data_IF_530661091230
#
_entry.id   IF_530661091230
#
_cell.length_a   1.000
_cell.length_b   1.000
_cell.length_c   1.000
_cell.angle_alpha   90.00
_cell.angle_beta   90.00
_cell.angle_gamma   90.00
#
_symmetry.space_group_name_H-M   'P 1'
#
loop_
_entity.id
_entity.type
_entity.pdbx_description
1 polymer ?
#
# COMPACT_ATOMS: atom_id res chain seq x y z
N UNK A 1 -43.07 -62.50 16.91
CA UNK A 1 -44.35 -61.29 15.82
C UNK A 1 -45.07 -60.59 16.61
N UNK A 2 -44.65 -59.73 17.19
CA UNK A 2 -45.14 -58.72 18.20
C UNK A 2 -44.59 -57.37 18.29
N UNK A 3 -43.44 -56.91 17.60
CA UNK A 3 -42.18 -56.21 17.82
C UNK A 3 -42.61 -55.63 16.61
N UNK A 4 -43.63 -55.11 15.22
CA UNK A 4 -44.02 -54.43 14.04
C UNK A 4 -45.01 -53.85 14.50
N UNK A 5 -45.96 -53.68 15.55
CA UNK A 5 -47.19 -53.08 15.61
C UNK A 5 -46.66 -51.81 16.20
N UNK A 6 -45.46 -51.81 17.25
CA UNK A 6 -45.10 -50.65 18.11
C UNK A 6 -44.07 -49.58 17.26
N UNK A 7 -43.53 -50.19 16.40
CA UNK A 7 -42.76 -49.10 15.86
C UNK A 7 -43.83 -47.95 14.51
N UNK A 8 -44.42 -48.95 13.87
CA UNK A 8 -45.96 -48.51 13.20
C UNK A 8 -46.50 -47.57 13.63
N UNK A 9 -47.35 -47.76 15.32
CA UNK A 9 -47.46 -46.84 15.57
C UNK A 9 -46.99 -45.87 16.13
N UNK A 10 -45.99 -45.97 16.97
CA UNK A 10 -44.90 -44.86 16.87
C UNK A 10 -44.57 -43.40 15.54
N UNK A 11 -44.23 -44.10 14.15
CA UNK A 11 -44.25 -43.24 13.48
C UNK A 11 -45.58 -42.52 12.60
N UNK A 12 -46.33 -43.11 13.37
CA UNK A 12 -47.54 -42.46 12.69
C UNK A 12 -48.06 -41.61 13.72
N UNK A 13 -48.07 -41.59 15.32
CA UNK A 13 -47.96 -40.70 15.85
C UNK A 13 -46.84 -39.35 15.85
N UNK A 14 -46.00 -39.93 15.49
CA UNK A 14 -44.43 -38.81 14.90
C UNK A 14 -44.96 -37.80 13.79
N UNK A 15 -45.19 -38.88 12.83
CA UNK A 15 -46.00 -38.04 11.61
C UNK A 15 -47.33 -37.72 11.81
N UNK A 16 -48.03 -37.56 12.78
CA UNK A 16 -49.49 -36.55 12.80
C UNK A 16 -48.54 -35.37 13.99
N UNK A 17 -47.92 -35.37 14.92
CA UNK A 17 -47.06 -34.34 15.62
C UNK A 17 -46.09 -33.75 14.74
N UNK A 18 -45.63 -33.97 13.75
CA UNK A 18 -45.25 -32.99 12.61
C UNK A 18 -45.71 -32.15 11.91
N UNK A 19 -46.64 -33.04 11.82
CA UNK A 19 -48.17 -32.55 10.74
C UNK A 19 -48.91 -31.44 11.61
N UNK A 20 -48.88 -31.50 12.87
CA UNK A 20 -49.32 -30.49 13.51
C UNK A 20 -48.27 -29.65 13.99
N UNK A 21 -47.13 -29.53 14.24
CA UNK A 21 -46.27 -28.76 14.64
C UNK A 21 -46.05 -27.62 13.33
N UNK A 22 -45.84 -28.55 12.14
CA UNK A 22 -45.96 -27.56 10.75
C UNK A 22 -46.89 -26.25 10.56
N UNK A 23 -48.43 -27.24 10.99
CA UNK A 23 -49.50 -26.17 10.92
C UNK A 23 -49.66 -25.33 11.65
N UNK A 24 -49.17 -25.48 13.23
CA UNK A 24 -49.03 -24.38 13.82
C UNK A 24 -48.15 -23.29 13.31
N UNK A 25 -46.68 -24.02 13.01
CA UNK A 25 -45.82 -22.99 12.67
C UNK A 25 -46.12 -22.31 10.89
N UNK A 26 -46.74 -22.90 10.52
CA UNK A 26 -47.30 -22.02 9.27
C UNK A 26 -48.41 -21.47 9.99
N UNK A 27 -49.33 -21.10 10.55
CA UNK A 27 -50.41 -20.47 11.19
C UNK A 27 -49.80 -19.68 11.97
N UNK A 28 -48.33 -19.53 12.46
CA UNK A 28 -47.49 -18.65 13.58
C UNK A 28 -47.41 -17.29 12.36
N UNK A 29 -46.62 -18.07 11.55
CA UNK A 29 -46.11 -17.70 10.46
C UNK A 29 -46.81 -16.59 9.09
N UNK A 30 -48.11 -17.05 9.34
CA UNK A 30 -49.53 -16.08 8.48
C UNK A 30 -49.91 -15.36 9.46
N UNK A 31 -50.07 -15.47 10.38
CA UNK A 31 -50.48 -14.11 11.58
C UNK A 31 -49.59 -13.90 12.23
N UNK A 32 -48.62 -13.38 12.47
CA UNK A 32 -47.91 -12.41 12.40
C UNK A 32 -46.85 -11.50 11.79
N UNK A 33 -47.33 -11.67 10.55
CA UNK A 33 -46.44 -11.14 9.13
C UNK A 33 -46.98 -9.72 9.02
N UNK A 34 -46.66 -8.56 10.00
CA UNK A 34 -46.48 -7.34 9.79
C UNK A 34 -46.12 -6.73 10.88
N UNK A 35 -44.75 -6.24 11.19
CA UNK A 35 -44.13 -5.44 11.67
C UNK A 35 -43.75 -6.19 12.95
N UNK A 36 -42.82 -6.97 13.26
CA UNK A 36 -41.75 -7.30 14.38
C UNK A 36 -40.63 -7.83 14.07
N UNK A 37 -39.74 -7.45 12.80
CA UNK A 37 -38.30 -7.37 12.17
C UNK A 37 -37.34 -6.60 12.15
N UNK A 38 -38.03 -5.36 13.25
CA UNK A 38 -37.44 -3.81 12.64
C UNK A 38 -37.11 -3.66 13.46
N UNK A 39 -36.41 -4.08 15.42
CA UNK A 39 -35.71 -3.88 16.25
C UNK A 39 -34.97 -4.79 16.89
N UNK A 40 -34.84 -5.78 17.24
CA UNK A 40 -34.28 -7.08 17.39
C UNK A 40 -33.17 -7.21 16.77
N UNK A 41 -32.78 -7.60 15.05
CA UNK A 41 -31.91 -7.49 14.26
C UNK A 41 -31.11 -5.85 14.62
N UNK A 42 -31.93 -4.85 14.50
CA UNK A 42 -31.12 -3.79 14.25
C UNK A 42 -30.60 -3.21 15.29
N UNK A 43 -30.82 -3.80 16.56
CA UNK A 43 -30.11 -3.70 17.62
C UNK A 43 -28.93 -4.52 18.07
N UNK A 44 -28.64 -5.54 17.39
CA UNK A 44 -27.88 -6.95 17.00
C UNK A 44 -26.64 -5.81 16.14
N UNK A 45 -27.18 -5.21 15.13
CA UNK A 45 -26.20 -4.69 13.94
C UNK A 45 -25.91 -3.56 14.60
N UNK A 46 -26.19 -3.03 15.66
CA UNK A 46 -25.77 -0.97 16.57
C UNK A 46 -24.61 -2.27 17.30
N UNK A 47 -25.17 -3.10 18.18
CA UNK A 47 -24.37 -3.62 18.92
C UNK A 47 -22.44 -4.50 18.05
N UNK A 48 -23.38 -4.79 17.41
CA UNK A 48 -22.39 -5.34 16.27
C UNK A 48 -21.07 -4.81 15.57
N UNK A 49 -21.47 -3.05 15.29
CA UNK A 49 -20.93 -1.91 14.92
C UNK A 49 -20.50 -1.11 16.20
N UNK A 50 -20.94 -1.32 17.26
CA UNK A 50 -19.76 -1.05 18.39
C UNK A 50 -18.83 -1.73 19.05
N UNK A 51 -19.18 -3.15 18.61
CA UNK A 51 -18.30 -4.13 18.96
C UNK A 51 -16.84 -3.90 17.91
N UNK A 52 -17.36 -3.32 16.48
CA UNK A 52 -16.06 -2.92 15.54
C UNK A 52 -15.67 -1.33 15.67
N UNK A 53 -16.04 -0.35 17.14
CA UNK A 53 -14.97 0.56 17.55
C UNK A 53 -13.57 -0.04 18.32
N UNK A 54 -12.88 0.32 17.51
CA UNK A 54 -11.37 -0.01 18.35
C UNK A 54 -11.75 0.53 19.60
N UNK A 55 -11.54 1.78 19.73
CA UNK A 55 -11.44 2.08 21.29
C UNK A 55 -12.47 2.32 22.40
N UNK A 56 -12.24 1.50 23.54
CA UNK A 56 -13.23 1.08 24.62
C UNK A 56 -13.62 2.95 25.09
N UNK A 57 -12.85 3.56 25.36
CA UNK A 57 -13.58 4.65 25.27
C UNK A 57 -13.99 5.57 24.17
N UNK A 58 -14.06 5.48 23.33
CA UNK A 58 -14.96 5.66 22.00
C UNK A 58 -16.24 5.26 21.68
N UNK A 59 -16.03 3.36 22.36
CA UNK A 59 -16.93 2.92 22.18
C UNK A 59 -18.17 3.44 23.21
N UNK A 60 -17.78 3.34 24.39
CA UNK A 60 -18.76 4.20 25.62
C UNK A 60 -18.84 5.73 25.05
N UNK A 61 -18.05 6.27 24.72
CA UNK A 61 -19.12 7.91 24.28
C UNK A 61 -19.97 7.72 23.32
N UNK A 62 -19.51 6.44 22.15
CA UNK A 62 -20.80 6.57 21.27
C UNK A 62 -22.12 5.27 21.94
N UNK A 63 -21.41 4.67 22.82
CA UNK A 63 -22.52 4.25 23.37
C UNK A 63 -23.74 4.81 24.17
N UNK A 64 -22.55 6.12 24.95
CA UNK A 64 -23.48 7.07 25.78
C UNK A 64 -24.63 8.27 24.67
N UNK A 65 -23.75 8.39 23.22
CA UNK A 65 -24.66 8.66 22.41
C UNK A 65 -25.77 8.07 22.04
N UNK A 66 -26.01 6.81 21.71
CA UNK A 66 -26.64 6.23 21.39
C UNK A 66 -28.02 6.09 22.07
N UNK A 67 -27.70 5.53 24.27
CA UNK A 67 -28.53 5.89 24.66
C UNK A 67 -29.30 7.30 24.48
N UNK A 68 -28.74 7.86 24.56
CA UNK A 68 -29.78 9.14 24.43
C UNK A 68 -30.54 9.34 23.37
N UNK A 69 -30.04 9.07 22.34
CA UNK A 69 -30.54 8.84 20.47
C UNK A 69 -31.96 7.67 21.00
N UNK A 70 -31.73 6.84 21.56
CA UNK A 70 -32.65 5.55 22.42
C UNK A 70 -33.98 6.44 22.96
N UNK A 71 -33.52 7.40 23.92
CA UNK A 71 -34.47 7.67 24.80
C UNK A 71 -35.20 9.02 24.22
N UNK A 72 -34.40 9.64 22.79
CA UNK A 72 -35.59 10.21 22.00
C UNK A 72 -36.74 10.15 21.78
N UNK A 73 -37.56 11.80 21.83
CA UNK A 73 -39.00 11.60 21.37
C UNK A 73 -39.55 11.24 20.03
N UNK A 74 -37.96 10.45 19.08
CA UNK A 74 -38.17 10.46 17.80
C UNK A 74 -39.06 9.15 17.51
N UNK A 75 -39.49 8.91 16.26
CA UNK A 75 -39.73 7.52 16.01
C UNK A 75 -38.85 6.23 16.00
N UNK A 76 -38.74 5.48 15.86
CA UNK A 76 -37.84 4.09 16.01
C UNK A 76 -36.67 4.01 14.82
N UNK A 77 -37.41 4.33 13.89
CA UNK A 77 -36.99 4.02 12.53
C UNK A 77 -35.58 4.98 12.67
N UNK A 78 -35.98 6.57 13.29
CA UNK A 78 -35.23 7.58 12.95
C UNK A 78 -34.43 7.46 14.26
N UNK A 79 -34.35 7.01 15.40
CA UNK A 79 -33.81 6.22 16.17
C UNK A 79 -32.46 5.42 16.01
N UNK A 80 -32.71 4.25 15.46
CA UNK A 80 -31.96 3.34 14.77
C UNK A 80 -31.03 4.05 13.68
N UNK A 81 -31.39 5.04 13.08
CA UNK A 81 -30.39 5.64 11.52
C UNK A 81 -29.75 6.04 12.43
N UNK A 82 -30.04 7.47 13.71
CA UNK A 82 -28.87 8.18 14.19
C UNK A 82 -28.01 7.21 14.86
N UNK A 83 -28.50 6.02 15.74
CA UNK A 83 -27.17 5.15 16.17
C UNK A 83 -26.27 4.84 15.28
N UNK A 84 -27.01 4.11 14.47
CA UNK A 84 -25.97 3.43 12.99
C UNK A 84 -25.37 4.29 12.25
N UNK A 85 -25.60 5.79 12.88
CA UNK A 85 -24.74 6.85 11.93
C UNK A 85 -23.52 7.09 12.95
N UNK A 86 -24.12 7.94 14.18
CA UNK A 86 -23.01 7.75 15.65
C UNK A 86 -21.74 6.58 15.07
N UNK A 87 -21.99 5.17 15.02
CA UNK A 87 -21.07 4.22 14.55
C UNK A 87 -20.31 4.63 13.84
N UNK A 88 -20.79 4.88 12.44
CA UNK A 88 -20.57 5.24 11.02
C UNK A 88 -19.34 6.05 11.22
N UNK A 89 -19.77 7.07 11.89
CA UNK A 89 -18.86 8.09 11.92
C UNK A 89 -17.96 7.87 12.64
N UNK A 90 -17.42 7.40 13.77
CA UNK A 90 -16.98 6.89 14.66
C UNK A 90 -15.63 5.75 13.83
N UNK A 91 -16.06 4.71 13.17
CA UNK A 91 -15.57 3.66 12.44
C UNK A 91 -14.79 4.34 10.80
N UNK A 92 -15.64 5.43 10.45
CA UNK A 92 -15.38 6.64 9.47
C UNK A 92 -13.83 6.76 9.87
N UNK A 93 -13.85 7.63 11.04
CA UNK A 93 -12.76 7.88 11.18
C UNK A 93 -11.37 7.03 11.00
N UNK A 94 -11.47 5.67 11.49
CA UNK A 94 -10.53 4.53 11.10
C UNK A 94 -10.26 3.72 9.85
N UNK A 95 -11.13 4.68 8.90
CA UNK A 95 -10.79 4.14 7.47
C UNK A 95 -10.29 5.03 6.65
N UNK A 96 -9.27 4.47 5.42
CA UNK A 96 -8.64 5.55 4.48
C UNK A 96 -9.89 6.12 3.63
N UNK A 97 -10.00 7.26 3.39
CA UNK A 97 -10.72 8.68 2.73
C UNK A 97 -10.62 7.70 1.57
N UNK A 98 -9.75 7.22 0.27
CA UNK A 98 -10.29 6.72 -0.36
C UNK A 98 -10.82 5.23 -0.33
N UNK A 99 -11.96 5.50 -0.35
CA UNK A 99 -13.26 4.17 -0.27
C UNK A 99 -12.87 3.25 -1.05
N UNK A 100 -12.28 3.75 -2.29
CA UNK A 100 -12.55 2.58 -3.55
C UNK A 100 -11.24 1.58 -2.65
N UNK A 101 -10.14 1.57 -2.26
CA UNK A 101 -9.02 0.89 -1.51
C UNK A 101 -10.32 -0.14 -0.41
N UNK A 102 -10.95 0.14 0.28
CA UNK A 102 -11.79 -0.24 1.75
C UNK A 102 -10.79 -0.66 2.36
N UNK A 103 -9.81 -0.23 2.54
CA UNK A 103 -8.73 -0.53 3.87
C UNK A 103 -9.06 0.60 5.50
N UNK A 104 -8.59 -0.07 6.29
CA UNK A 104 -7.89 1.08 7.41
C UNK A 104 -7.09 1.51 7.06
N UNK A 105 -6.85 3.00 7.76
CA UNK A 105 -6.15 3.82 8.11
C UNK A 105 -5.03 3.36 8.94
N UNK A 106 -4.10 4.61 9.23
CA UNK A 106 -3.06 4.59 10.24
C UNK A 106 -3.53 4.05 11.61
N UNK A 107 -4.40 5.24 12.06
CA UNK A 107 -4.67 4.99 13.05
C UNK A 107 -5.70 3.78 13.73
N UNK A 108 -6.16 3.29 13.03
CA UNK A 108 -6.28 1.94 13.11
C UNK A 108 -5.37 0.69 13.47
N UNK A 109 -4.65 0.74 12.95
CA UNK A 109 -3.64 -0.10 13.06
C UNK A 109 -2.46 0.10 14.20
N UNK A 110 -2.29 1.66 14.20
CA UNK A 110 -1.48 2.15 15.42
C UNK A 110 -2.55 1.71 17.24
N UNK A 111 -3.92 1.51 16.93
CA UNK A 111 -4.79 1.00 18.05
C UNK A 111 -4.50 -0.66 18.30
N UNK A 112 -4.61 -1.39 17.25
CA UNK A 112 -4.60 -2.75 16.63
C UNK A 112 -3.17 -3.23 17.48
N UNK A 113 -1.60 -2.57 17.28
CA UNK A 113 -0.68 -3.06 17.95
C UNK A 113 -0.70 -2.67 19.52
N UNK A 114 -1.11 -1.47 19.75
CA UNK A 114 -1.85 -1.22 20.99
C UNK A 114 -1.95 -2.12 22.18
N UNK A 115 -3.47 -2.70 21.14
CA UNK A 115 -4.61 -3.72 22.10
C UNK A 115 -3.55 -5.32 22.26
N UNK A 116 -2.85 -5.60 20.86
CA UNK A 116 -2.32 -6.82 20.69
C UNK A 116 -1.38 -7.11 21.33
N UNK A 117 -0.42 -5.99 21.95
CA UNK A 117 0.68 -5.73 22.99
C UNK A 117 -0.20 -5.65 24.49
N UNK A 118 -1.05 -5.24 24.61
CA UNK A 118 -1.96 -4.77 26.16
C UNK A 118 -2.23 -6.73 26.04
N UNK A 119 -2.99 -7.11 25.17
CA UNK A 119 -3.06 -8.30 25.86
C UNK A 119 -2.22 -9.35 25.60
N UNK A 120 -0.89 -9.42 25.47
CA UNK A 120 0.15 -9.87 25.33
C UNK A 120 1.01 -9.88 26.54
N UNK A 121 1.28 -8.20 27.11
CA UNK A 121 1.39 -8.43 28.59
C UNK A 121 0.56 -8.36 29.58
N UNK A 122 -0.77 -8.41 29.62
CA UNK A 122 -1.87 -8.98 31.11
C UNK A 122 -1.30 -10.07 31.37
N UNK A 123 -0.40 -10.55 30.81
CA UNK A 123 -0.21 -12.47 31.04
C UNK A 123 1.06 -12.57 32.41
N UNK A 124 0.60 -13.34 33.52
CA UNK A 124 0.78 -13.39 34.87
C UNK A 124 2.90 -13.45 34.61
N UNK A 125 3.03 -14.02 33.43
CA UNK A 125 4.65 -14.59 33.29
C UNK A 125 4.75 -14.14 31.96
N UNK A 126 5.83 -13.27 31.40
CA UNK A 126 6.00 -12.72 30.60
C UNK A 126 7.29 -13.14 29.69
N UNK A 127 7.46 -14.89 28.60
CA UNK A 127 8.39 -14.75 27.91
C UNK A 127 8.88 -13.87 27.09
N UNK A 128 10.38 -13.65 27.20
CA UNK A 128 11.30 -13.00 26.33
C UNK A 128 10.53 -13.01 24.44
N UNK A 129 10.47 -14.23 24.68
CA UNK A 129 9.66 -14.83 23.14
C UNK A 129 8.27 -13.95 22.96
N UNK A 130 7.80 -14.07 23.77
CA UNK A 130 6.52 -12.77 23.79
C UNK A 130 6.41 -11.55 22.91
N UNK A 131 7.52 -11.06 23.47
CA UNK A 131 7.94 -9.76 22.55
C UNK A 131 7.98 -9.75 21.21
N UNK A 132 8.02 -10.72 20.73
CA UNK A 132 8.14 -10.78 19.36
C UNK A 132 7.13 -11.37 18.38
N UNK A 133 6.51 -11.69 19.00
CA UNK A 133 5.20 -12.29 18.26
C UNK A 133 3.99 -11.28 17.95
N UNK A 134 4.55 -9.79 17.99
CA UNK A 134 4.14 -8.90 16.92
C UNK A 134 4.92 -8.21 16.97
N UNK A 135 4.74 -7.75 14.75
CA UNK A 135 5.42 -7.16 13.65
C UNK A 135 4.38 -6.23 13.00
N UNK A 136 5.38 -4.93 13.06
CA UNK A 136 4.81 -4.34 11.59
C UNK A 136 5.40 -4.18 10.75
N UNK A 137 5.34 -4.24 9.25
CA UNK A 137 5.94 -4.11 7.98
C UNK A 137 4.72 -2.92 7.48
N UNK A 138 6.02 -2.00 7.03
CA UNK A 138 6.05 -1.15 6.06
C UNK A 138 5.90 -1.03 4.79
N UNK A 139 5.10 -0.96 3.70
CA UNK A 139 5.15 -0.87 2.45
C UNK A 139 4.97 0.69 1.72
N UNK A 140 5.84 0.65 0.74
CA UNK A 140 6.54 1.74 -0.38
C UNK A 140 5.85 1.58 -1.56
N UNK A 141 4.90 1.93 -2.08
CA UNK A 141 4.76 1.38 -3.75
C UNK A 141 6.15 2.75 -5.14
N UNK A 142 6.04 1.27 -5.32
CA UNK A 142 6.93 2.50 -6.13
C UNK A 142 6.78 2.65 -7.50
N UNK A 143 6.98 3.99 -8.17
CA UNK A 143 6.67 4.33 -9.37
C UNK A 143 5.33 5.19 -9.34
N UNK A 144 4.06 4.88 -8.27
CA UNK A 144 3.25 5.42 -8.51
C UNK A 144 2.84 6.99 -9.04
N UNK A 145 4.34 8.16 -8.91
CA UNK A 145 3.94 8.91 -9.21
C UNK A 145 3.78 8.96 -11.03
N UNK A 146 5.40 8.04 -11.33
CA UNK A 146 4.89 7.77 -12.51
C UNK A 146 3.67 6.78 -13.51
N UNK A 147 3.16 6.47 -12.27
CA UNK A 147 2.05 5.91 -13.46
C UNK A 147 0.59 7.16 -13.23
N UNK A 148 0.92 8.10 -12.53
CA UNK A 148 0.04 8.87 -12.59
C UNK A 148 0.04 9.82 -13.44
N UNK A 149 1.49 10.40 -13.73
CA UNK A 149 2.10 11.54 -14.51
C UNK A 149 2.01 11.20 -16.26
N UNK A 150 2.07 9.74 -16.41
CA UNK A 150 1.71 9.48 -17.65
C UNK A 150 0.56 8.72 -18.18
N UNK A 151 -0.33 7.68 -16.94
CA UNK A 151 -1.39 7.43 -17.02
C UNK A 151 -2.56 8.19 -16.44
N UNK A 152 -2.43 9.36 -15.61
CA UNK A 152 -3.26 9.93 -15.05
C UNK A 152 -3.99 9.19 -13.54
N UNK A 153 -4.26 10.03 -12.84
CA UNK A 153 -4.97 9.84 -11.81
C UNK A 153 -5.52 8.66 -11.76
N UNK A 154 -6.51 8.01 -12.69
CA UNK A 154 -7.14 7.17 -12.34
C UNK A 154 -6.16 5.80 -12.70
N UNK A 155 -5.45 5.82 -13.50
CA UNK A 155 -4.62 4.62 -13.50
C UNK A 155 -4.39 4.65 -12.23
N UNK A 156 -2.94 5.58 -11.61
CA UNK A 156 -2.43 5.19 -10.46
C UNK A 156 -3.27 4.92 -9.05
N UNK A 157 -4.71 5.05 -9.47
CA UNK A 157 -5.34 4.21 -8.79
C UNK A 157 -5.53 3.04 -8.91
N UNK A 158 -5.51 2.54 -10.35
CA UNK A 158 -5.50 1.36 -9.94
C UNK A 158 -3.84 0.37 -9.71
N UNK A 159 -3.07 1.09 -9.77
CA UNK A 159 -2.20 0.60 -9.39
C UNK A 159 -2.04 0.19 -7.50
N UNK A 160 -2.58 1.42 -6.97
CA UNK A 160 -3.04 1.19 -5.41
C UNK A 160 -4.02 0.23 -5.11
N UNK A 161 -4.95 -0.02 -5.92
CA UNK A 161 -5.90 -1.09 -5.70
C UNK A 161 -5.70 -2.14 -6.14
N UNK A 162 -4.93 -2.67 -6.64
CA UNK A 162 -3.79 -3.51 -6.82
C UNK A 162 -2.85 -4.25 -6.10
N UNK A 163 -2.41 -3.51 -5.41
CA UNK A 163 -1.28 -3.31 -4.54
C UNK A 163 -1.68 -3.46 -3.03
N UNK A 164 -3.00 -2.69 -2.54
CA UNK A 164 -3.88 -3.16 -1.34
C UNK A 164 -4.34 -4.55 -1.68
N UNK A 165 -4.68 -4.70 -2.60
CA UNK A 165 -5.39 -6.11 -2.76
C UNK A 165 -4.33 -7.69 -2.65
N UNK A 166 -3.38 -6.98 -2.79
CA UNK A 166 -2.12 -8.24 -2.49
C UNK A 166 -1.66 -7.88 -0.91
N UNK A 167 -1.68 -6.81 -0.63
CA UNK A 167 -1.32 -7.00 0.88
C UNK A 167 -2.94 -7.43 1.80
N UNK A 168 -4.02 -6.91 1.43
CA UNK A 168 -5.27 -8.02 1.95
C UNK A 168 -5.73 -9.26 2.18
N UNK A 169 -5.46 -9.81 0.67
CA UNK A 169 -5.69 -11.14 -0.01
C UNK A 169 -4.99 -12.12 -0.47
N UNK A 170 -3.60 -11.03 -0.94
CA UNK A 170 -2.73 -11.82 -1.75
C UNK A 170 -2.25 -13.33 -1.27
N UNK A 171 -1.62 -13.82 -2.10
CA UNK A 171 -1.20 -15.37 -1.70
C UNK A 171 -0.22 -15.31 -0.65
N UNK A 172 0.55 -14.24 -0.59
CA UNK A 172 1.80 -14.07 0.75
C UNK A 172 0.80 -13.94 2.20
N UNK A 173 -0.51 -13.36 2.23
CA UNK A 173 -1.31 -12.88 3.16
C UNK A 173 -2.29 -14.26 3.62
N UNK A 174 -2.79 -14.84 2.27
CA UNK A 174 -3.42 -16.06 2.65
C UNK A 174 -2.45 -17.04 3.45
N UNK A 175 -0.87 -17.02 2.91
CA UNK A 175 0.19 -17.88 3.54
C UNK A 175 0.59 -17.87 4.97
N UNK A 176 0.53 -16.51 5.34
CA UNK A 176 0.71 -16.05 6.85
C UNK A 176 -0.59 -16.31 7.52
N UNK A 177 -2.07 -16.62 6.95
CA UNK A 177 -3.39 -17.07 7.51
C UNK A 177 -2.91 -18.84 7.84
N UNK A 178 -2.82 -18.99 7.02
CA UNK A 178 -2.26 -20.48 6.79
C UNK A 178 -1.01 -20.83 8.22
N UNK A 179 0.00 -20.03 8.74
CA UNK A 179 0.34 -19.88 9.13
C UNK A 179 0.17 -19.63 10.94
N UNK A 180 -1.63 -20.15 10.90
CA UNK A 180 -1.66 -19.38 12.05
C UNK A 180 -1.34 -17.93 12.79
N UNK A 181 -0.97 -16.74 11.41
CA UNK A 181 -0.23 -15.45 12.08
C UNK A 181 -1.49 -14.80 11.72
N UNK A 182 -2.22 -13.93 12.31
CA UNK A 182 -3.17 -12.83 12.38
C UNK A 182 -2.75 -11.78 11.51
N UNK A 183 -3.43 -10.58 10.27
CA UNK A 183 -2.94 -10.04 9.87
C UNK A 183 -4.08 -8.46 10.18
N UNK A 184 -3.72 -7.40 9.98
CA UNK A 184 -4.29 -6.49 9.71
C UNK A 184 -3.54 -5.66 8.96
N UNK A 185 -4.00 -5.29 7.82
CA UNK A 185 -3.46 -4.48 6.67
C UNK A 185 -4.10 -3.32 6.75
N UNK A 186 -3.12 -1.80 6.16
CA UNK A 186 -3.51 -0.64 6.13
C UNK A 186 -3.52 0.08 5.00
N UNK A 187 -3.84 1.40 4.42
CA UNK A 187 -3.85 2.45 4.16
C UNK A 187 -3.05 3.48 4.66
N UNK A 188 -1.92 3.97 4.82
CA UNK A 188 -1.01 4.93 5.38
C UNK A 188 -1.21 6.39 4.97
N UNK A 189 -1.28 6.77 3.85
CA UNK A 189 -1.42 7.53 3.17
C UNK A 189 -0.64 7.78 1.44
N UNK A 190 -0.79 8.68 0.59
CA UNK A 190 -0.26 8.42 -0.72
C UNK A 190 0.22 7.06 -1.48
N UNK A 191 0.95 6.59 -1.56
CA UNK A 191 1.56 5.01 -1.81
C UNK A 191 2.25 4.26 -0.58
N UNK A 192 2.21 4.83 0.26
CA UNK A 192 2.33 3.71 1.68
C UNK A 192 1.15 3.13 1.91
N UNK A 193 1.61 1.73 2.23
CA UNK A 193 0.44 0.80 2.65
C UNK A 193 1.26 -0.03 4.41
N UNK A 194 0.19 -0.65 4.69
CA UNK A 194 0.84 -1.05 6.37
C UNK A 194 0.24 -2.70 6.70
N UNK A 195 0.85 -3.46 7.24
CA UNK A 195 0.35 -4.39 7.54
C UNK A 195 0.89 -4.92 8.74
N UNK A 196 -0.06 -5.20 10.11
CA UNK A 196 0.30 -5.76 11.31
C UNK A 196 0.23 -7.19 11.10
N UNK A 197 1.16 -7.99 12.12
CA UNK A 197 1.05 -9.43 11.91
C UNK A 197 1.51 -9.66 13.38
N UNK A 198 0.40 -10.46 13.76
CA UNK A 198 0.44 -10.72 15.41
C UNK A 198 -0.18 -12.08 15.22
N UNK A 199 0.50 -13.50 16.34
CA UNK A 199 0.21 -14.70 16.56
C UNK A 199 0.90 -15.30 17.63
N UNK A 200 0.53 -16.12 17.68
CA UNK A 200 1.36 -17.32 18.96
C UNK A 200 3.10 -17.59 18.52
N UNK A 201 3.59 -17.58 17.43
CA UNK A 201 5.07 -17.61 16.71
C UNK A 201 5.96 -16.64 17.11
N UNK A 202 6.86 -16.42 17.30
CA UNK A 202 8.05 -15.82 17.19
C UNK A 202 8.54 -15.28 15.75
N UNK A 203 8.01 -14.24 15.54
CA UNK A 203 8.21 -13.92 14.19
C UNK A 203 9.39 -13.12 13.34
N UNK A 204 10.80 -13.51 14.23
CA UNK A 204 12.10 -12.60 14.12
C UNK A 204 12.46 -13.61 12.48
N UNK A 205 12.12 -14.89 13.10
CA UNK A 205 13.03 -16.01 11.79
C UNK A 205 12.09 -15.74 10.09
N UNK A 206 10.76 -15.21 10.45
CA UNK A 206 10.19 -15.42 9.25
C UNK A 206 9.75 -14.30 8.52
N UNK A 207 10.24 -13.36 8.85
CA UNK A 207 9.91 -11.83 8.60
C UNK A 207 10.79 -11.20 7.63
N UNK A 208 11.94 -12.05 7.23
CA UNK A 208 12.91 -12.04 5.90
C UNK A 208 12.11 -12.44 4.58
N UNK A 209 11.47 -14.06 5.28
CA UNK A 209 10.68 -14.48 3.96
C UNK A 209 9.47 -14.01 3.88
N UNK A 210 8.99 -12.88 4.91
CA UNK A 210 7.20 -12.52 4.21
C UNK A 210 7.67 -11.38 3.49
N UNK A 211 9.03 -10.41 3.91
CA UNK A 211 9.20 -9.47 3.16
C UNK A 211 9.95 -9.90 1.48
N UNK A 212 10.57 -10.94 1.62
CA UNK A 212 10.94 -11.30 0.06
C UNK A 212 9.64 -11.87 -0.58
N UNK A 213 8.67 -12.37 -0.09
CA UNK A 213 7.18 -13.04 -0.76
C UNK A 213 6.60 -11.91 -1.06
N UNK A 214 6.29 -11.11 0.03
CA UNK A 214 5.58 -9.64 -0.92
C UNK A 214 6.34 -8.93 -2.07
N UNK A 215 7.77 -8.57 -2.00
CA UNK A 215 8.23 -8.15 -3.03
C UNK A 215 8.13 -9.63 -3.87
N UNK A 216 8.46 -10.44 -4.39
CA UNK A 216 8.18 -11.50 -5.76
C UNK A 216 7.23 -11.61 -6.23
N UNK A 217 5.33 -11.44 -4.97
CA UNK A 217 4.05 -11.23 -5.46
C UNK A 217 3.58 -10.17 -5.81
N UNK A 218 4.43 -8.61 -5.67
CA UNK A 218 4.26 -7.26 -6.25
C UNK A 218 4.78 -7.27 -7.49
N UNK A 219 6.16 -7.32 -7.51
CA UNK A 219 7.02 -8.00 -9.29
C UNK A 219 6.32 -8.67 -9.97
N UNK A 220 5.60 -9.88 -10.16
CA UNK A 220 4.72 -10.72 -10.46
C UNK A 220 3.32 -10.89 -10.85
N UNK A 221 2.67 -9.97 -9.69
CA UNK A 221 1.18 -10.41 -9.93
C UNK A 221 0.89 -9.06 -11.32
N UNK A 222 0.11 -9.39 -11.88
CA UNK A 222 -0.37 -8.76 -13.10
C UNK A 222 -1.63 -8.64 -12.96
N UNK A 223 -2.45 -9.03 -12.47
CA UNK A 223 -3.93 -8.40 -11.96
C UNK A 223 -4.68 -9.31 -10.96
N UNK A 224 -5.48 -8.77 -9.75
CA UNK A 224 -6.15 -8.69 -8.88
C UNK A 224 -7.71 -8.80 -9.54
N UNK A 225 -8.59 -9.68 -8.80
CA UNK A 225 -10.14 -9.66 -8.46
C UNK A 225 -10.22 -8.37 -7.76
N UNK A 226 -10.72 -7.33 -8.17
CA UNK A 226 -11.46 -6.40 -7.75
C UNK A 226 -12.80 -6.20 -7.45
N UNK A 227 -13.34 -5.18 -6.03
CA UNK A 227 -14.48 -5.33 -6.32
C UNK A 227 -14.60 -3.50 -6.37
N UNK A 228 -15.12 -3.28 -8.00
CA UNK A 228 -15.43 -2.32 -8.85
C UNK A 228 -16.48 -1.50 -7.98
N UNK A 229 -16.32 -0.38 -7.01
CA UNK A 229 -17.58 0.22 -6.56
C UNK A 229 -18.19 1.45 -7.62
N UNK A 230 -18.97 1.16 -8.71
CA UNK A 230 -19.38 2.73 -9.41
C UNK A 230 -20.63 3.25 -8.32
N UNK A 231 -20.72 4.30 -8.31
CA UNK A 231 -21.83 4.89 -8.01
C UNK A 231 -22.29 5.65 -9.71
N UNK A 232 -24.00 4.92 -9.59
CA UNK A 232 -24.42 5.22 -10.79
C UNK A 232 -26.05 5.89 -10.19
N UNK A 233 -26.22 7.39 -10.72
CA UNK A 233 -27.70 7.67 -10.79
C UNK A 233 -28.40 7.01 -11.14
N UNK A 234 -29.47 6.49 -10.25
CA UNK A 234 -30.60 6.13 -10.55
C UNK A 234 -31.58 7.43 -11.08
N UNK A 235 -31.38 6.47 -12.37
CA UNK A 235 -32.51 7.70 -12.95
C UNK A 235 -34.34 8.04 -12.58
N UNK A 236 -34.53 6.83 -12.33
CA UNK A 236 -35.93 7.04 -11.39
C UNK A 236 -35.79 7.76 -10.24
N UNK A 237 -35.37 8.06 -9.66
CA UNK A 237 -35.05 8.09 -7.95
C UNK A 237 -34.39 9.47 -7.75
N UNK A 238 -33.42 9.82 -9.05
CA UNK A 238 -32.60 10.81 -8.85
C UNK A 238 -31.44 10.90 -7.79
N UNK A 239 -31.22 9.80 -7.15
CA UNK A 239 -30.58 9.12 -5.99
C UNK A 239 -29.28 8.51 -6.66
N UNK A 240 -27.84 8.84 -5.87
CA UNK A 240 -26.93 8.30 -6.23
C UNK A 240 -27.01 6.29 -6.01
N UNK A 241 -26.98 5.55 -6.21
CA UNK A 241 -27.40 4.49 -5.86
C UNK A 241 -25.21 3.96 -6.37
N UNK A 242 -24.68 3.13 -5.21
CA UNK A 242 -23.33 2.55 -4.94
C UNK A 242 -23.94 1.09 -5.70
N UNK A 243 -23.06 0.59 -6.75
CA UNK A 243 -23.41 -1.23 -7.08
C UNK A 243 -21.63 -1.23 -7.08
N UNK A 244 -21.71 -2.58 -6.37
CA UNK A 244 -20.28 -2.88 -5.88
C UNK A 244 -20.55 -4.33 -7.47
N UNK A 245 -19.45 -4.35 -7.80
CA UNK A 245 -19.35 -5.50 -8.89
C UNK A 245 -18.17 -6.25 -9.01
N UNK A 246 -17.98 -7.42 -8.93
CA UNK A 246 -17.10 -8.34 -9.20
C UNK A 246 -16.52 -7.77 -10.90
N UNK A 247 -15.36 -7.12 -10.22
CA UNK A 247 -14.08 -6.61 -12.10
C UNK A 247 -12.69 -7.18 -11.74
N UNK A 248 -12.07 -6.89 -12.69
CA UNK A 248 -10.56 -7.13 -12.78
C UNK A 248 -10.02 -5.88 -13.20
N UNK A 249 -9.01 -5.96 -12.02
CA UNK A 249 -8.05 -4.74 -12.56
C UNK A 249 -6.62 -5.49 -12.72
N UNK A 250 -5.77 -4.92 -13.82
CA UNK A 250 -4.87 -5.20 -14.36
C UNK A 250 -3.58 -4.22 -14.43
N UNK A 251 -2.14 -4.83 -14.29
CA UNK A 251 -1.53 -3.60 -14.46
C UNK A 251 -1.03 -3.62 -15.36
N UNK A 252 -1.36 -4.07 -16.59
CA UNK A 252 -1.82 -3.62 -18.24
C UNK A 252 -2.45 -2.45 -18.37
N UNK A 253 -3.61 -2.59 -17.66
CA UNK A 253 -4.29 -1.25 -17.64
C UNK A 253 -4.00 0.27 -17.01
N UNK A 254 -2.85 0.02 -16.27
CA UNK A 254 -1.78 1.00 -15.70
C UNK A 254 -1.19 2.19 -17.09
N UNK A 255 -0.11 1.86 -17.65
CA UNK A 255 0.96 2.19 -18.33
C UNK A 255 0.45 1.69 -19.69
N UNK A 256 -0.21 2.24 -20.77
CA UNK A 256 -0.25 2.01 -22.29
C UNK A 256 1.35 2.23 -23.08
N UNK A 257 1.96 0.96 -23.32
CA UNK A 257 3.01 1.35 -24.27
C UNK A 257 2.44 1.10 -25.73
N UNK A 258 1.19 0.79 -26.30
CA UNK A 258 1.22 1.36 -27.57
C UNK A 258 0.22 2.62 -27.81
N UNK A 259 0.20 3.49 -26.90
CA UNK A 259 -1.03 4.86 -27.11
C UNK A 259 0.09 6.41 -27.33
N UNK A 260 0.22 6.53 -28.68
CA UNK A 260 1.29 7.49 -28.68
C UNK A 260 0.95 8.84 -27.42
N UNK A 261 0.22 8.96 -26.82
CA UNK A 261 0.27 10.44 -25.94
C UNK A 261 1.21 9.61 -24.75
N UNK A 262 1.26 8.45 -24.12
CA UNK A 262 1.97 7.89 -22.66
C UNK A 262 3.23 7.85 -23.21
N UNK A 263 3.53 7.17 -24.62
CA UNK A 263 4.78 7.06 -25.46
C UNK A 263 5.35 8.65 -25.11
N UNK A 264 5.01 9.61 -25.31
CA UNK A 264 5.45 11.15 -25.48
C UNK A 264 5.71 11.52 -23.85
N UNK A 265 5.05 11.14 -23.51
CA UNK A 265 5.42 11.97 -21.47
C UNK A 265 6.17 11.07 -21.11
N UNK A 266 6.33 9.91 -21.57
CA UNK A 266 7.72 8.72 -21.01
C UNK A 266 8.54 9.68 -21.52
N UNK A 267 9.15 9.77 -22.82
CA UNK A 267 10.32 10.11 -23.45
C UNK A 267 10.39 11.96 -23.17
N UNK A 268 9.12 12.32 -22.35
CA UNK A 268 9.34 14.35 -21.84
C UNK A 268 9.74 13.80 -20.18
N UNK A 269 9.93 12.61 -20.04
CA UNK A 269 10.36 12.55 -18.52
C UNK A 269 11.52 11.47 -18.55
N UNK A 270 12.04 11.31 -19.47
CA UNK A 270 13.37 10.67 -19.70
C UNK A 270 13.22 9.28 -19.53
N UNK A 271 12.12 8.40 -19.61
CA UNK A 271 11.79 7.02 -19.44
C UNK A 271 12.38 6.27 -20.63
N UNK A 272 12.02 6.70 -21.80
CA UNK A 272 12.59 6.63 -23.33
C UNK A 272 13.75 7.76 -23.52
N UNK A 273 14.71 6.73 -23.78
CA UNK A 273 15.60 7.59 -24.35
C UNK A 273 15.41 8.12 -25.83
N UNK A 274 15.66 9.33 -26.51
CA UNK A 274 15.39 9.74 -28.09
C UNK A 274 16.51 8.17 -29.04
N UNK A 275 17.29 8.36 -27.95
CA UNK A 275 18.30 6.87 -28.68
C UNK A 275 17.90 5.66 -28.95
N UNK A 276 17.12 5.17 -27.60
CA UNK A 276 16.67 4.05 -27.61
C UNK A 276 15.61 3.81 -28.95
N UNK A 277 14.81 4.79 -29.35
CA UNK A 277 13.96 5.36 -30.11
C UNK A 277 12.23 4.61 -29.88
N UNK A 278 12.43 3.32 -29.13
CA UNK A 278 11.33 1.84 -28.23
C UNK A 278 11.86 1.82 -27.03
N UNK A 279 10.96 1.28 -26.11
CA UNK A 279 10.84 0.30 -24.94
C UNK A 279 11.20 -0.26 -25.83
N UNK A 280 12.18 -1.55 -25.03
CA UNK A 280 12.47 -3.05 -25.68
C UNK A 280 11.06 -3.97 -25.58
N UNK A 281 11.17 -4.58 -26.27
CA UNK A 281 9.93 -5.53 -26.95
C UNK A 281 9.38 -6.39 -26.21
N UNK A 282 9.99 -6.94 -25.23
CA UNK A 282 9.59 -7.47 -23.86
C UNK A 282 9.45 -7.23 -23.20
N UNK A 283 9.58 -5.64 -23.00
CA UNK A 283 9.39 -4.61 -21.90
C UNK A 283 7.76 -4.85 -20.92
N UNK A 284 7.89 -5.50 -20.17
CA UNK A 284 6.24 -5.43 -19.11
C UNK A 284 6.81 -4.36 -17.87
N UNK A 285 5.91 -3.98 -17.99
CA UNK A 285 5.53 -2.85 -16.25
C UNK A 285 5.52 -3.94 -15.38
N UNK A 286 6.00 -3.66 -14.53
CA UNK A 286 6.00 -3.96 -13.37
C UNK A 286 5.50 -3.52 -12.11
N UNK A 287 4.73 -3.99 -11.07
CA UNK A 287 4.44 -3.32 -9.85
C UNK A 287 6.11 -3.36 -9.08
N UNK A 288 6.58 -2.35 -8.36
CA UNK A 288 7.59 -2.58 -7.22
C UNK A 288 7.32 -2.39 -5.58
N UNK A 289 7.48 -2.55 -4.95
CA UNK A 289 7.39 -2.10 -3.03
C UNK A 289 8.99 -1.96 -2.70
N UNK A 290 8.73 -1.12 -1.80
CA UNK A 290 9.86 -1.27 -0.57
C UNK A 290 9.47 -1.62 0.20
N UNK A 291 9.74 -2.57 1.29
CA UNK A 291 9.54 -2.70 2.32
C UNK A 291 10.55 -3.06 3.72
N UNK A 292 9.94 -2.47 4.94
CA UNK A 292 10.60 -2.92 5.74
C UNK A 292 9.98 -2.94 7.00
N UNK A 293 10.49 -4.42 8.03
CA UNK A 293 10.03 -4.74 8.87
C UNK A 293 10.58 -4.57 10.17
N UNK A 294 9.83 -4.48 11.99
CA UNK A 294 10.38 -4.16 12.73
C UNK A 294 9.29 -4.92 13.83
N UNK A 295 9.96 -6.06 14.83
CA UNK A 295 9.40 -6.76 16.03
C UNK A 295 8.73 -5.40 17.21
N UNK A 296 7.95 -5.96 18.20
CA UNK A 296 7.80 -5.32 19.22
C UNK A 296 8.89 -5.12 19.63
N UNK A 297 9.29 -5.93 20.17
CA UNK A 297 10.59 -6.58 21.25
C UNK A 297 11.83 -5.69 21.05
N UNK A 298 11.88 -5.53 19.07
CA UNK A 298 13.32 -4.99 18.83
C UNK A 298 12.63 -2.93 18.84
N UNK A 299 11.37 -2.80 18.63
CA UNK A 299 11.26 -1.00 19.00
C UNK A 299 10.94 -0.94 20.42
N UNK A 300 10.44 -1.79 21.46
CA UNK A 300 10.85 -1.53 22.90
C UNK A 300 12.21 -1.22 23.31
N UNK A 301 13.39 -1.97 22.80
CA UNK A 301 14.65 -1.51 23.24
C UNK A 301 15.14 -1.33 22.56
N UNK A 302 15.11 -0.19 21.58
CA UNK A 302 15.31 1.14 20.96
C UNK A 302 14.78 2.52 21.89
N UNK A 303 13.37 2.46 22.12
CA UNK A 303 12.52 3.52 22.64
C UNK A 303 13.30 4.15 24.02
N UNK A 304 13.47 5.21 23.78
CA UNK A 304 13.94 6.33 24.86
C UNK A 304 12.54 6.24 26.13
N UNK A 305 12.78 5.47 26.83
CA UNK A 305 11.72 5.73 27.85
C UNK A 305 11.47 6.43 29.13
N UNK A 306 12.76 7.57 29.03
CA UNK A 306 13.12 8.67 30.19
C UNK A 306 12.25 9.40 30.38
N UNK A 307 11.71 9.62 31.91
CA UNK A 307 10.97 10.76 32.18
C UNK A 307 9.12 10.56 31.89
N UNK A 308 9.06 9.15 31.15
CA UNK A 308 7.44 8.42 31.00
C UNK A 308 7.10 8.11 32.16
N UNK A 309 5.85 8.61 32.42
CA UNK A 309 5.11 8.76 33.90
C UNK A 309 4.03 7.61 33.36
N UNK A 310 3.42 7.49 32.15
CA UNK A 310 2.01 6.14 32.08
C UNK A 310 2.55 5.28 31.18
N UNK A 311 1.33 3.87 31.66
CA UNK A 311 1.40 2.91 30.48
C UNK A 311 1.07 3.60 28.76
N UNK A 312 0.16 4.55 28.72
CA UNK A 312 -0.66 5.02 27.49
C UNK A 312 1.04 5.57 26.63
N UNK A 313 1.65 6.65 27.33
CA UNK A 313 2.91 7.21 26.97
C UNK A 313 4.08 6.12 26.77
N UNK A 314 4.17 5.45 27.37
CA UNK A 314 5.26 4.25 27.45
C UNK A 314 4.68 3.23 25.58
N UNK A 315 3.41 3.05 25.63
CA UNK A 315 2.68 2.42 24.66
C UNK A 315 3.00 3.09 23.33
N UNK A 316 2.58 4.15 23.38
CA UNK A 316 2.47 5.37 21.99
C UNK A 316 4.30 5.51 21.84
N UNK A 317 5.29 5.56 22.62
CA UNK A 317 6.47 6.08 22.34
C UNK A 317 7.11 4.51 21.83
N UNK A 318 6.87 3.23 22.19
CA UNK A 318 6.97 2.14 21.59
C UNK A 318 6.27 1.89 19.92
N UNK A 319 5.21 1.92 19.94
CA UNK A 319 4.44 1.94 18.57
C UNK A 319 5.10 2.92 17.67
N UNK A 320 5.11 4.23 17.78
CA UNK A 320 6.13 5.03 17.27
C UNK A 320 7.42 4.52 16.92
N UNK A 321 8.06 4.04 17.48
CA UNK A 321 9.62 3.27 17.18
C UNK A 321 9.39 2.22 16.42
N UNK A 322 8.12 1.50 16.56
CA UNK A 322 7.70 0.08 15.80
C UNK A 322 7.94 0.91 14.07
N UNK A 323 7.09 2.03 13.92
CA UNK A 323 6.89 2.64 12.32
C UNK A 323 8.26 2.90 12.21
N UNK A 324 9.02 4.29 12.66
CA UNK A 324 10.18 4.78 12.66
C UNK A 324 11.46 3.56 12.47
N UNK A 325 11.59 2.34 12.78
CA UNK A 325 12.52 1.92 12.27
C UNK A 325 11.97 1.07 11.13
N UNK A 326 10.55 0.37 10.96
CA UNK A 326 10.19 0.19 9.87
C UNK A 326 10.07 1.31 8.15
N UNK A 327 9.77 1.90 8.52
CA UNK A 327 9.92 3.50 7.62
C UNK A 327 11.80 3.23 6.95
N UNK A 328 12.15 3.65 8.49
CA UNK A 328 14.15 3.60 8.01
C UNK A 328 14.53 2.36 6.67
N UNK A 329 14.17 0.83 7.22
CA UNK A 329 14.19 0.08 6.38
C UNK A 329 13.36 -0.11 5.07
N UNK A 330 12.72 0.59 5.24
CA UNK A 330 11.75 0.42 3.46
C UNK A 330 12.62 1.80 2.50
N UNK A 331 13.00 2.11 3.66
CA UNK A 331 13.94 3.69 2.65
C UNK A 331 15.57 3.15 2.17
N UNK A 332 15.76 2.41 3.05
CA UNK A 332 17.36 1.54 2.77
C UNK A 332 16.93 0.43 1.47
N UNK A 333 15.70 0.10 1.88
CA UNK A 333 15.72 -1.36 0.92
C UNK A 333 15.46 -0.39 -0.38
N UNK A 334 14.62 0.66 -0.22
CA UNK A 334 14.24 1.40 -1.59
C UNK A 334 15.66 1.80 -2.61
N UNK A 335 16.39 2.44 -1.70
CA UNK A 335 17.66 2.70 -2.04
C UNK A 335 18.63 1.47 -2.69
N UNK A 336 18.64 0.83 -1.79
CA UNK A 336 19.69 -0.64 -2.72
C UNK A 336 18.58 -1.18 -4.12
N UNK A 337 17.41 -1.52 -3.42
CA UNK A 337 16.43 -2.00 -4.62
C UNK A 337 16.72 -1.19 -6.38
N UNK A 338 16.90 -0.06 -6.26
CA UNK A 338 16.80 1.22 -7.16
C UNK A 338 18.34 1.09 -8.14
N UNK A 339 19.38 0.85 -6.98
CA UNK A 339 21.08 0.44 -7.49
C UNK A 339 20.84 -0.89 -8.20
N UNK A 340 20.36 -1.73 -8.00
CA UNK A 340 19.85 -3.05 -8.54
C UNK A 340 19.14 -3.31 -9.67
N UNK A 341 18.00 -2.56 -9.78
CA UNK A 341 17.23 -1.90 -10.58
C UNK A 341 17.93 -0.97 -11.88
N UNK A 342 19.07 -0.15 -11.78
CA UNK A 342 19.61 0.27 -12.98
C UNK A 342 20.19 -0.31 -13.77
N UNK A 343 20.76 -1.20 -13.15
CA UNK A 343 21.60 -2.35 -14.16
C UNK A 343 20.89 -3.68 -14.22
N UNK A 344 19.98 -4.31 -13.83
CA UNK A 344 19.05 -5.49 -14.28
C UNK A 344 18.12 -4.81 -15.09
N UNK A 345 17.10 -3.98 -15.05
CA UNK A 345 16.12 -3.28 -15.53
C UNK A 345 16.36 -1.71 -15.85
N UNK A 346 16.97 -1.40 -16.47
CA UNK A 346 17.22 0.27 -16.51
C UNK A 346 16.10 1.08 -16.91
N UNK A 347 15.05 0.72 -17.92
CA UNK A 347 13.81 1.23 -18.32
C UNK A 347 13.31 1.24 -17.25
N UNK A 348 12.79 0.40 -16.24
CA UNK A 348 11.92 -0.01 -14.77
C UNK A 348 13.08 1.18 -14.04
N UNK A 349 13.92 1.30 -13.80
CA UNK A 349 15.07 2.13 -13.10
C UNK A 349 14.43 3.10 -13.05
N UNK A 350 14.32 3.95 -14.76
CA UNK A 350 13.91 4.92 -14.79
C UNK A 350 12.43 6.10 -14.54
N UNK A 351 11.50 4.70 -14.92
CA UNK A 351 10.30 4.87 -14.48
C UNK A 351 10.00 4.95 -12.89
N UNK A 352 10.66 4.50 -12.00
CA UNK A 352 10.75 4.52 -10.49
C UNK A 352 11.79 5.96 -10.29
N UNK A 353 12.41 6.21 -11.19
CA UNK A 353 13.64 7.40 -10.59
C UNK A 353 13.39 8.24 -11.31
N UNK A 354 11.74 8.38 -11.73
CA UNK A 354 11.38 9.87 -12.96
C UNK A 354 12.43 11.08 -12.54
N UNK A 355 12.76 11.71 -13.84
CA UNK A 355 13.68 13.04 -13.66
C UNK A 355 12.80 13.78 -14.50
N UNK A 356 12.74 14.97 -13.53
CA UNK A 356 11.62 16.33 -14.12
C UNK A 356 11.81 16.55 -15.56
N UNK A 357 11.26 16.90 -16.26
CA UNK A 357 11.08 17.72 -17.68
C UNK A 357 12.49 18.26 -17.76
N UNK A 358 12.83 19.71 -16.80
CA UNK A 358 13.32 20.42 -16.68
C UNK A 358 14.93 20.13 -16.49
N UNK A 359 15.31 19.05 -15.71
CA UNK A 359 16.39 18.65 -15.47
C UNK A 359 16.72 17.34 -16.65
N UNK A 360 16.02 16.89 -17.27
CA UNK A 360 15.73 16.02 -18.43
C UNK A 360 16.73 16.99 -19.67
N UNK A 361 15.85 17.87 -19.50
CA UNK A 361 16.44 19.38 -20.77
C UNK A 361 17.94 19.73 -20.41
N UNK A 362 17.92 20.13 -18.86
CA UNK A 362 19.46 20.95 -18.95
C UNK A 362 20.22 19.36 -18.69
N UNK A 363 20.17 18.58 -18.51
CA UNK A 363 20.85 17.22 -18.64
C UNK A 363 21.38 17.08 -20.56
N UNK A 364 20.42 17.16 -21.09
CA UNK A 364 20.88 17.60 -22.41
C UNK A 364 21.60 18.89 -23.29
N UNK A 365 21.27 20.13 -22.50
CA UNK A 365 22.20 21.17 -22.50
C UNK A 365 23.31 20.82 -22.39
N UNK A 366 23.43 20.33 -21.10
CA UNK A 366 24.64 19.85 -20.24
C UNK A 366 26.13 18.75 -21.38
N UNK A 367 25.18 18.07 -21.85
CA UNK A 367 25.79 17.10 -22.79
C UNK A 367 25.91 17.49 -23.78
N UNK A 368 25.30 18.91 -24.58
CA UNK A 368 25.98 19.06 -25.66
C UNK A 368 26.63 20.49 -25.48
N UNK A 369 27.15 20.94 -24.43
CA UNK A 369 27.84 22.38 -24.03
C UNK A 369 29.19 20.67 -23.35
N UNK A 370 29.06 20.25 -23.50
CA UNK A 370 30.36 18.96 -22.96
C UNK A 370 31.04 18.50 -24.04
N UNK A 371 30.57 18.31 -25.40
CA UNK A 371 30.76 17.77 -26.60
C UNK A 371 31.66 19.30 -27.29
N UNK A 372 30.95 20.18 -27.23
CA UNK A 372 31.58 21.63 -27.47
C UNK A 372 32.83 22.04 -26.93
N UNK A 373 33.14 21.77 -25.54
CA UNK A 373 33.99 21.89 -24.78
C UNK A 373 35.34 20.99 -25.40
N UNK A 374 35.02 19.70 -25.55
CA UNK A 374 35.65 18.94 -26.60
C UNK A 374 36.17 19.17 -27.48
N UNK A 375 35.55 19.57 -28.58
CA UNK A 375 35.52 20.14 -29.95
C UNK A 375 36.80 21.43 -29.80
N UNK A 376 36.46 22.63 -29.08
CA UNK A 376 37.18 23.42 -28.32
C UNK A 376 38.39 23.14 -27.96
N UNK A 377 38.66 22.26 -27.32
CA UNK A 377 39.97 21.75 -26.36
C UNK A 377 40.46 20.53 -27.62
N UNK A 378 40.05 20.32 -28.29
CA UNK A 378 40.93 19.66 -29.76
C UNK A 378 41.68 20.83 -30.67
N UNK A 379 40.99 22.29 -30.93
CA UNK A 379 40.97 22.82 -31.30
C UNK A 379 42.08 24.03 -31.24
N UNK A 380 42.24 24.10 -29.80
CA UNK A 380 43.22 24.20 -29.01
C UNK A 380 44.31 24.15 -28.84
N UNK A 381 44.81 22.56 -28.55
CA UNK A 381 45.48 21.54 -28.72
C UNK A 381 46.21 21.35 -29.93
N UNK A 382 45.78 21.62 -31.12
CA UNK A 382 45.98 21.78 -32.34
C UNK A 382 46.42 23.24 -32.82
N UNK A 383 45.89 24.16 -32.48
CA UNK A 383 46.80 25.13 -32.53
C UNK A 383 48.06 25.36 -31.75
N UNK A 384 47.66 25.10 -30.78
CA UNK A 384 49.22 25.05 -30.08
C UNK A 384 50.48 24.79 -30.12
N UNK A 385 50.39 23.31 -31.23
CA UNK A 385 50.98 22.37 -31.48
C UNK A 385 51.26 23.64 -32.93
N UNK A 386 50.62 24.21 -33.41
CA UNK A 386 50.91 25.18 -35.14
C UNK A 386 52.00 26.08 -34.34
N UNK A 387 51.66 26.90 -33.10
CA UNK A 387 52.36 27.80 -32.19
C UNK A 387 53.94 27.18 -32.14
N UNK A 388 54.05 26.30 -31.60
CA UNK A 388 55.02 25.54 -30.74
C UNK A 388 56.00 25.04 -32.36
N UNK A 389 55.61 24.67 -33.42
CA UNK A 389 55.79 24.17 -34.50
C UNK A 389 56.32 25.69 -35.62
N UNK A 390 55.41 26.70 -35.31
CA UNK A 390 55.81 28.02 -35.78
C UNK A 390 57.09 28.49 -35.14
N UNK A 391 57.40 28.43 -33.77
CA UNK A 391 58.16 28.84 -32.86
C UNK A 391 59.76 28.54 -32.90
N UNK A 392 59.45 26.54 -32.99
CA UNK A 392 61.10 25.93 -33.81
C UNK A 392 61.68 26.77 -34.82
N UNK A 393 60.84 26.90 -36.15
CA UNK A 393 61.32 27.69 -37.17
C UNK A 393 61.48 28.45 -37.20
N UNK A 394 60.84 29.50 -36.30
CA UNK A 394 61.79 30.71 -35.91
C UNK A 394 63.18 31.03 -35.41
N UNK A 395 63.60 30.02 -34.42
CA UNK A 395 64.59 29.69 -33.57
C UNK A 395 65.52 29.04 -34.53
N UNK A 396 65.35 28.23 -35.92
CA UNK A 396 66.21 27.71 -36.65
C UNK A 396 66.47 28.76 -37.61
N UNK A 397 66.01 29.57 -37.80
CA UNK A 397 65.79 30.91 -39.06
C UNK A 397 67.04 31.59 -38.40
N UNK A 398 66.58 32.08 -37.09
CA UNK A 398 67.75 33.27 -35.88
C UNK A 398 68.91 32.64 -35.79
N UNK A 399 68.95 31.19 -35.86
CA UNK A 399 70.21 30.09 -35.69
C UNK A 399 71.17 30.53 -37.00
N UNK A 400 70.36 30.41 -37.88
CA UNK A 400 71.05 30.19 -39.67
C UNK A 400 71.49 31.79 -39.92
N UNK A 401 70.64 33.04 -39.45
CA UNK A 401 70.99 34.38 -39.81
C UNK A 401 72.65 34.61 -38.90
N UNK A 402 72.62 33.97 -37.31
CA UNK A 402 73.69 34.32 -36.61
C UNK A 402 74.84 33.85 -37.30
N UNK A 403 74.51 32.23 -37.70
CA UNK A 403 75.69 31.60 -38.27
C UNK A 403 76.46 32.30 -40.00
N UNK A 404 75.23 32.84 -40.60
CA UNK A 404 75.81 34.02 -41.73
C UNK A 404 76.40 34.99 -41.60
N UNK A 405 75.86 35.62 -39.58
CA UNK A 405 76.42 36.90 -39.50
C UNK A 405 78.12 36.92 -38.89
N UNK A 406 78.32 35.73 -38.20
CA UNK A 406 79.74 35.13 -37.78
C UNK A 406 80.67 34.90 -38.72
N UNK A 407 80.11 34.27 -39.89
CA UNK A 407 81.00 34.00 -41.39
C UNK A 407 81.12 35.02 -41.92
N UNK A 408 80.75 36.04 -42.08
CA UNK A 408 81.27 37.66 -42.43
C UNK A 408 82.08 38.17 -41.83
N UNK A 409 81.88 38.24 -40.70
CA UNK A 409 83.35 38.61 -39.87
C UNK A 409 84.80 38.34 -39.64
N UNK A 410 84.82 36.83 -40.15
CA UNK A 410 85.77 36.11 -40.12
C UNK A 410 86.08 36.13 -41.89
#
# INVERSE_FOLDING_TARGET
MEDVTHEKLLETEIAKRTEAINDAFLREKKAGAIEVISTTERNDRIENMLAEIPREELREEVRDQIQVILESNRDEKTKVRLAEKACKHVLMSYMDSRDYLGMPNREFVEYKIFRTISESIEKKQLDPKDLYKVARINFDLNGLKTMNDVGGHSRGNIGLLIFGGIIREGKTALWLKKQGIEIAPSAEGGDEFGLVIYGNKDLRPLLPEIEKRFIEEVSSTRDIQTLKITKELDEKTGKRKTKIKAGRSSVDDIIRFDDPADIQKMKDMGIIDDKEKKLPEDFKFQLGTSIGSTTFGEALGAANLDGVKSYADTMKRVINQMFLIADRRAIINKDEGKKRLETENPTLFRMYNRVSKEVVELNKQLISLAKTIEQLTAINVEETRKRTEAQEELIKLKSKILELEMGWAN
#
